data_IF_754356832836
#
_entry.id   IF_754356832836
#
_cell.length_a   1.000
_cell.length_b   1.000
_cell.length_c   1.000
_cell.angle_alpha   90.00
_cell.angle_beta   90.00
_cell.angle_gamma   90.00
#
_symmetry.space_group_name_H-M   'P 1'
#
loop_
_entity.id
_entity.type
_entity.pdbx_description
1 polymer ?
#
# COMPACT_ATOMS: atom_id res chain seq x y z
N UNK A 1 6.91 4.92 6.73
CA UNK A 1 8.32 5.97 7.34
C UNK A 1 7.67 7.00 7.98
N UNK A 2 6.95 6.25 8.73
CA UNK A 2 6.34 7.59 10.01
C UNK A 2 7.67 8.83 9.86
N UNK A 3 8.48 9.01 10.59
CA UNK A 3 9.22 9.92 10.83
C UNK A 3 9.59 10.62 9.68
N UNK A 4 9.89 10.24 8.52
CA UNK A 4 10.34 10.93 7.31
C UNK A 4 9.20 11.11 6.07
N UNK A 5 7.98 10.48 6.34
CA UNK A 5 6.93 11.10 5.42
C UNK A 5 5.43 12.07 6.29
N UNK A 6 5.38 12.04 7.72
CA UNK A 6 4.58 12.35 8.18
C UNK A 6 4.52 13.72 7.95
N UNK A 7 3.58 14.59 8.10
CA UNK A 7 3.30 15.85 8.11
C UNK A 7 3.49 16.44 9.71
N UNK A 8 4.41 17.02 10.41
CA UNK A 8 4.36 17.67 11.64
C UNK A 8 5.61 16.67 12.30
N UNK A 9 6.79 16.68 11.47
CA UNK A 9 7.70 15.51 12.16
C UNK A 9 7.85 16.15 13.63
N UNK A 10 8.27 17.45 13.89
CA UNK A 10 8.00 17.45 14.99
C UNK A 10 7.84 17.36 16.44
N UNK A 11 6.17 17.32 15.74
CA UNK A 11 5.29 17.09 16.69
C UNK A 11 5.16 15.46 16.94
N UNK A 12 5.07 14.71 15.87
CA UNK A 12 5.69 13.38 15.61
C UNK A 12 6.94 12.82 16.72
N UNK A 13 7.73 13.25 16.66
CA UNK A 13 9.10 13.52 17.16
C UNK A 13 8.53 13.13 18.79
N UNK A 14 7.84 14.73 19.33
CA UNK A 14 7.67 14.84 20.65
C UNK A 14 6.70 13.55 21.30
N UNK A 15 5.86 13.10 20.36
CA UNK A 15 4.69 11.93 20.71
C UNK A 15 5.74 10.69 20.81
N UNK A 16 6.56 10.32 19.96
CA UNK A 16 7.19 9.08 20.35
C UNK A 16 8.21 9.04 21.13
N UNK A 17 8.37 10.51 21.87
CA UNK A 17 9.47 10.43 22.53
C UNK A 17 8.92 10.26 24.22
N UNK A 18 7.52 10.71 24.17
CA UNK A 18 6.28 11.08 25.53
C UNK A 18 5.88 9.25 26.18
N UNK A 19 6.65 8.86 27.10
CA UNK A 19 5.45 7.71 27.27
C UNK A 19 4.61 7.74 27.92
N UNK A 20 3.98 8.92 28.20
CA UNK A 20 2.60 9.22 28.77
C UNK A 20 1.82 8.67 27.31
N UNK A 21 2.11 9.40 25.83
CA UNK A 21 1.61 9.06 24.88
C UNK A 21 1.58 8.10 24.20
N UNK A 22 3.00 7.36 24.30
CA UNK A 22 3.34 6.00 23.57
C UNK A 22 4.06 5.21 24.23
N UNK A 23 3.16 4.01 24.76
CA UNK A 23 4.44 3.38 26.48
C UNK A 23 4.75 2.69 25.59
N UNK A 24 4.29 1.78 24.34
CA UNK A 24 5.52 0.54 23.72
C UNK A 24 5.61 0.82 22.50
N UNK A 25 6.39 0.98 21.58
CA UNK A 25 6.84 1.01 20.52
C UNK A 25 7.38 -0.52 19.76
N UNK A 26 6.94 -0.76 19.20
CA UNK A 26 7.04 -2.11 18.36
C UNK A 26 7.79 -2.05 17.17
N UNK A 27 8.72 -2.20 16.57
CA UNK A 27 9.21 -2.07 15.27
C UNK A 27 9.49 -3.51 14.23
N UNK A 28 9.23 -3.57 13.13
CA UNK A 28 9.46 -4.78 12.81
C UNK A 28 10.18 -4.34 11.14
N UNK A 29 11.29 -4.49 10.93
CA UNK A 29 12.11 -3.57 9.99
C UNK A 29 13.50 -4.68 9.84
N UNK A 30 14.03 -4.56 8.47
CA UNK A 30 15.22 -4.99 7.85
C UNK A 30 16.20 -4.73 8.11
N UNK A 31 16.51 -2.98 7.86
CA UNK A 31 17.05 -1.84 8.54
C UNK A 31 16.38 -1.13 9.43
N UNK A 32 17.63 -0.55 10.34
CA UNK A 32 17.84 0.51 11.57
C UNK A 32 17.51 1.90 10.44
N UNK A 33 15.93 2.12 10.34
CA UNK A 33 15.24 3.35 9.90
C UNK A 33 14.99 4.42 11.24
N UNK A 34 14.77 5.68 10.78
CA UNK A 34 14.43 6.78 11.83
C UNK A 34 13.35 6.13 12.77
N UNK A 35 12.80 5.80 11.90
CA UNK A 35 11.52 4.92 13.00
C UNK A 35 11.81 3.94 13.77
N UNK A 36 12.94 3.02 13.50
CA UNK A 36 13.20 1.99 14.13
C UNK A 36 14.35 2.65 15.22
N UNK A 37 14.65 3.89 15.29
CA UNK A 37 15.27 4.51 16.42
C UNK A 37 14.54 4.74 17.70
N UNK A 38 13.22 4.73 17.70
CA UNK A 38 12.12 5.19 18.85
C UNK A 38 12.25 3.64 19.18
N UNK A 39 12.27 2.75 18.62
CA UNK A 39 11.28 1.43 19.22
C UNK A 39 12.26 0.99 20.47
N UNK A 40 11.28 0.64 21.55
CA UNK A 40 11.71 -0.25 22.86
C UNK A 40 11.98 -1.69 21.92
N UNK A 41 11.29 -2.74 21.45
CA UNK A 41 11.43 -3.52 20.57
C UNK A 41 11.61 -3.53 19.61
N UNK A 42 12.82 -4.05 18.78
CA UNK A 42 12.94 -4.06 17.50
C UNK A 42 13.15 -5.55 16.54
N UNK A 43 12.22 -5.81 16.33
CA UNK A 43 12.28 -7.14 15.96
C UNK A 43 12.59 -7.53 14.36
N UNK A 44 13.94 -8.13 13.92
CA UNK A 44 14.46 -7.93 12.57
C UNK A 44 13.73 -9.18 11.67
N UNK A 45 13.73 -8.61 11.04
CA UNK A 45 12.44 -9.23 9.29
C UNK A 45 13.70 -9.32 8.44
N UNK A 46 13.31 -10.38 7.89
CA UNK A 46 13.65 -11.32 6.92
C UNK A 46 13.59 -10.13 5.80
N UNK A 47 15.00 -9.96 4.65
CA UNK A 47 14.59 -9.81 3.33
C UNK A 47 13.94 -10.44 2.48
N UNK A 48 13.46 -9.87 1.45
CA UNK A 48 12.80 -10.61 0.11
C UNK A 48 14.12 -11.91 -0.48
N UNK A 49 15.59 -11.94 0.13
CA UNK A 49 16.23 -12.85 -0.33
C UNK A 49 16.01 -13.72 0.60
N UNK A 50 15.74 -13.56 1.82
CA UNK A 50 15.77 -14.61 2.93
C UNK A 50 14.24 -15.73 3.25
N UNK A 51 13.06 -15.40 2.24
CA UNK A 51 12.52 -15.98 2.43
C UNK A 51 11.65 -16.30 1.53
N UNK A 52 10.40 -16.71 1.10
CA UNK A 52 9.89 -17.27 0.16
C UNK A 52 8.25 -16.32 0.17
N UNK A 53 8.11 -15.46 -1.15
CA UNK A 53 6.86 -15.32 -0.99
C UNK A 53 6.05 -15.00 -2.50
N UNK A 54 4.97 -14.55 -2.83
CA UNK A 54 4.23 -14.04 -3.92
C UNK A 54 4.37 -12.29 -3.99
N UNK A 55 4.89 -11.70 -5.70
CA UNK A 55 4.93 -10.62 -5.74
C UNK A 55 4.22 -10.44 -6.76
N UNK A 56 3.04 -9.73 -6.65
CA UNK A 56 1.80 -9.11 -7.47
C UNK A 56 2.14 -8.33 -8.11
N UNK A 57 1.45 -7.80 -9.41
CA UNK A 57 1.84 -6.28 -10.15
C UNK A 57 0.12 -6.06 -10.80
N UNK A 58 -0.89 -5.46 -10.01
CA UNK A 58 -1.64 -5.47 -10.92
C UNK A 58 -2.18 -4.11 -11.68
N UNK A 59 -1.71 -3.71 -12.27
CA UNK A 59 -1.07 -2.29 -12.98
C UNK A 59 -0.59 -1.90 -14.22
N UNK A 60 -0.31 -3.83 -14.90
CA UNK A 60 0.68 -4.08 -15.59
C UNK A 60 -0.49 -3.23 -17.48
N UNK A 61 -1.45 -2.88 -17.55
CA UNK A 61 -2.08 -2.64 -18.63
C UNK A 61 -2.70 -3.78 -18.90
N UNK A 62 -2.29 -4.22 -19.85
CA UNK A 62 -2.80 -5.53 -20.82
C UNK A 62 -2.63 -6.49 -20.25
N UNK A 63 -1.50 -7.13 -19.45
CA UNK A 63 -0.36 -8.19 -18.93
C UNK A 63 -0.72 -8.04 -17.59
N UNK A 64 -1.29 -9.24 -16.59
CA UNK A 64 -1.13 -9.79 -15.59
C UNK A 64 -0.10 -10.71 -14.76
N UNK A 65 0.58 -10.65 -13.94
CA UNK A 65 2.09 -11.32 -13.26
C UNK A 65 1.94 -12.03 -12.55
N UNK A 66 2.54 -12.64 -11.54
CA UNK A 66 2.94 -12.96 -10.31
C UNK A 66 4.24 -14.03 -10.65
N UNK A 67 5.23 -13.00 -9.73
CA UNK A 67 6.55 -13.79 -9.75
C UNK A 67 6.49 -14.52 -8.07
N UNK A 68 7.56 -15.88 -7.72
CA UNK A 68 7.38 -16.57 -7.45
C UNK A 68 8.87 -16.02 -7.03
N UNK A 69 8.85 -15.46 -5.44
CA UNK A 69 10.00 -15.21 -4.76
C UNK A 69 10.47 -16.28 -4.03
N UNK A 70 11.59 -16.97 -4.10
CA UNK A 70 12.31 -18.34 -3.41
C UNK A 70 13.23 -17.76 -2.55
N UNK A 71 13.54 -18.40 -1.41
CA UNK A 71 13.74 -17.75 -0.42
C UNK A 71 15.81 -18.67 -1.17
N UNK A 72 16.82 -17.36 -1.14
CA UNK A 72 17.69 -17.70 -1.96
C UNK A 72 18.82 -18.06 -1.01
N UNK A 73 18.74 -17.51 0.39
CA UNK A 73 19.78 -17.73 1.44
C UNK A 73 18.92 -18.02 2.69
N UNK A 74 19.50 -18.22 4.07
CA UNK A 74 19.36 -18.60 4.75
C UNK A 74 18.87 -17.55 5.61
N UNK A 75 18.07 -17.05 6.69
CA UNK A 75 17.86 -16.06 7.58
C UNK A 75 19.20 -15.81 8.10
N UNK A 76 19.61 -14.42 8.15
CA UNK A 76 20.91 -14.42 8.94
C UNK A 76 20.62 -13.39 10.31
N UNK A 77 21.32 -13.73 11.29
CA UNK A 77 21.42 -13.52 12.56
C UNK A 77 19.66 -13.98 13.56
N UNK A 78 19.37 -13.06 13.75
CA UNK A 78 17.88 -13.59 14.98
C UNK A 78 16.97 -13.26 13.46
N UNK A 79 16.98 -12.77 12.54
CA UNK A 79 16.05 -12.62 11.57
C UNK A 79 14.65 -13.64 11.15
N UNK A 80 13.56 -13.21 11.07
CA UNK A 80 12.68 -13.97 11.17
C UNK A 80 11.36 -13.76 10.48
N UNK A 81 10.79 -14.37 9.41
CA UNK A 81 9.57 -13.82 8.77
C UNK A 81 9.06 -13.41 9.69
N UNK A 82 7.58 -12.11 9.08
CA UNK A 82 6.88 -11.75 9.87
C UNK A 82 5.34 -12.60 10.67
N UNK A 83 5.31 -13.84 9.65
CA UNK A 83 4.22 -14.94 9.96
C UNK A 83 4.87 -15.64 10.94
N UNK A 84 6.27 -16.13 11.18
CA UNK A 84 7.09 -16.80 12.11
C UNK A 84 6.56 -15.90 13.83
N UNK A 85 7.40 -14.90 13.24
CA UNK A 85 6.74 -14.11 14.72
C UNK A 85 5.58 -13.80 15.29
N UNK A 86 4.63 -13.59 14.03
CA UNK A 86 3.36 -13.42 14.54
C UNK A 86 2.61 -14.74 15.05
N UNK A 87 3.06 -15.72 14.67
CA UNK A 87 2.49 -17.34 14.96
C UNK A 87 3.49 -17.78 16.26
N UNK A 88 4.88 -16.71 16.89
CA UNK A 88 5.25 -17.12 18.32
C UNK A 88 4.32 -16.38 19.35
N UNK A 89 4.24 -15.37 18.48
CA UNK A 89 3.24 -14.30 19.37
C UNK A 89 1.81 -14.88 19.73
N UNK A 90 1.30 -15.46 18.55
CA UNK A 90 -0.22 -15.98 18.95
C UNK A 90 -0.26 -17.45 19.77
N UNK A 91 0.70 -18.32 19.24
CA UNK A 91 1.25 -18.85 20.41
C UNK A 91 1.06 -18.91 22.15
N UNK A 92 2.08 -17.79 22.05
CA UNK A 92 2.08 -16.80 23.80
C UNK A 92 0.70 -16.71 24.23
N UNK A 93 -0.08 -15.87 23.33
CA UNK A 93 -1.34 -15.58 23.40
C UNK A 93 -2.25 -16.91 23.58
N UNK A 94 -2.24 -17.75 23.47
CA UNK A 94 -3.16 -19.44 23.58
C UNK A 94 -4.00 -19.27 22.06
N UNK A 95 -4.06 -18.48 21.02
CA UNK A 95 -4.32 -18.37 19.45
C UNK A 95 -3.86 -18.68 18.60
N UNK A 96 -2.68 -19.55 18.54
CA UNK A 96 -1.71 -20.11 17.89
C UNK A 96 -2.54 -20.85 16.70
N UNK A 97 -3.79 -21.64 17.10
CA UNK A 97 -4.30 -22.80 16.12
C UNK A 97 -5.36 -21.90 15.26
N UNK A 98 -6.00 -20.70 15.64
CA UNK A 98 -6.77 -20.05 14.99
C UNK A 98 -6.02 -18.64 14.31
N UNK A 99 -4.55 -18.83 14.69
CA UNK A 99 -3.74 -17.72 13.76
C UNK A 99 -3.79 -18.51 12.71
N UNK A 100 -2.98 -19.60 13.00
CA UNK A 100 -2.00 -20.71 12.15
C UNK A 100 -3.05 -20.99 11.05
N UNK A 101 -4.02 -21.82 11.70
CA UNK A 101 -4.51 -23.42 11.32
C UNK A 101 -3.60 -24.33 10.89
N UNK A 102 -2.63 -24.31 11.78
CA UNK A 102 -1.52 -25.37 11.81
C UNK A 102 -1.06 -25.42 10.69
N UNK A 103 -1.00 -24.70 9.80
CA UNK A 103 0.05 -24.42 8.52
C UNK A 103 1.26 -23.25 8.84
N UNK A 104 2.05 -23.96 8.14
CA UNK A 104 3.12 -23.20 7.79
C UNK A 104 3.11 -22.14 6.77
N UNK A 105 4.08 -21.25 6.98
CA UNK A 105 4.20 -20.28 5.60
C UNK A 105 3.98 -20.67 4.24
N UNK A 106 4.58 -22.11 3.70
CA UNK A 106 5.19 -22.81 2.61
C UNK A 106 3.62 -23.48 2.38
N UNK A 107 3.06 -23.50 3.23
CA UNK A 107 1.56 -24.64 3.52
C UNK A 107 0.34 -23.22 2.93
N UNK A 108 0.48 -21.94 3.68
CA UNK A 108 -0.45 -21.27 3.37
C UNK A 108 -0.04 -20.64 1.86
N UNK A 109 1.25 -20.54 1.44
CA UNK A 109 1.44 -20.24 0.11
C UNK A 109 0.91 -21.11 -1.00
N UNK A 110 0.87 -22.36 -0.69
CA UNK A 110 0.64 -23.51 -1.49
C UNK A 110 -1.45 -23.35 -1.11
N UNK A 111 -1.87 -23.36 -0.08
CA UNK A 111 -3.24 -23.17 -0.08
C UNK A 111 -3.96 -22.11 -0.69
N UNK A 112 -3.53 -20.76 -0.65
CA UNK A 112 -3.62 -19.99 -1.53
C UNK A 112 -3.60 -20.06 -3.61
N UNK A 113 -2.33 -20.31 -3.21
CA UNK A 113 -2.34 -20.28 -4.48
C UNK A 113 -2.89 -21.68 -5.28
N UNK A 114 -3.36 -22.78 -4.97
CA UNK A 114 -4.45 -23.42 -4.87
C UNK A 114 -6.11 -23.46 -4.91
N UNK A 115 -6.07 -22.19 -4.39
CA UNK A 115 -7.54 -21.47 -4.49
C UNK A 115 -7.32 -20.57 -5.83
N UNK A 116 -6.38 -19.95 -6.49
CA UNK A 116 -6.11 -18.72 -7.18
C UNK A 116 -6.36 -19.78 -8.54
N UNK A 117 -5.48 -21.25 -8.58
CA UNK A 117 -5.76 -22.03 -9.84
C UNK A 117 -6.81 -22.35 -9.80
N UNK A 118 -7.79 -22.38 -8.88
CA UNK A 118 -9.77 -22.78 -9.33
C UNK A 118 -10.40 -21.83 -10.01
N UNK A 119 -9.98 -20.21 -9.42
CA UNK A 119 -10.30 -18.93 -10.80
C UNK A 119 -9.52 -19.05 -11.97
N UNK A 120 -8.26 -19.59 -11.97
CA UNK A 120 -7.15 -19.08 -13.05
C UNK A 120 -6.82 -20.84 -13.44
N UNK A 121 -7.40 -21.76 -14.28
CA UNK A 121 -6.93 -22.90 -14.69
C UNK A 121 -5.79 -23.11 -15.55
N UNK A 122 -5.67 -21.44 -16.31
CA UNK A 122 -3.76 -21.69 -16.80
C UNK A 122 -2.66 -21.37 -16.05
N UNK A 123 -3.07 -20.80 -14.77
CA UNK A 123 -2.10 -21.16 -13.98
C UNK A 123 -1.60 -22.34 -13.60
N UNK A 124 0.27 -22.51 -13.78
CA UNK A 124 1.02 -23.87 -13.88
C UNK A 124 0.49 -24.76 -12.19
N UNK A 125 1.28 -25.91 -12.00
CA UNK A 125 1.17 -26.31 -10.91
C UNK A 125 2.57 -25.41 -9.97
N UNK A 126 1.99 -25.76 -8.75
CA UNK A 126 3.09 -24.60 -7.46
C UNK A 126 4.19 -25.06 -8.12
N UNK A 127 4.96 -26.05 -8.09
CA UNK A 127 6.12 -26.77 -8.34
C UNK A 127 6.70 -26.01 -9.77
N UNK A 128 5.72 -26.01 -10.88
CA UNK A 128 6.15 -25.46 -11.82
C UNK A 128 6.17 -24.25 -12.03
N UNK A 129 5.37 -23.73 -10.89
CA UNK A 129 5.88 -21.93 -10.91
C UNK A 129 6.90 -21.40 -10.42
N UNK A 130 7.28 -22.33 -9.25
CA UNK A 130 8.29 -21.96 -8.06
C UNK A 130 9.76 -22.08 -9.21
N UNK A 131 9.55 -23.03 -10.04
CA UNK A 131 10.63 -24.00 -11.04
C UNK A 131 10.66 -22.25 -12.45
N UNK A 132 9.37 -21.92 -12.64
CA UNK A 132 9.10 -20.88 -13.83
C UNK A 132 9.92 -19.43 -13.20
N UNK A 133 9.64 -19.47 -11.59
CA UNK A 133 9.53 -18.02 -11.48
C UNK A 133 8.79 -16.68 -11.35
N UNK A 134 8.23 -16.92 -13.10
CA UNK A 134 7.20 -15.81 -12.88
C UNK A 134 5.77 -16.64 -14.17
N UNK A 135 4.76 -16.27 -13.61
CA UNK A 135 3.51 -16.27 -14.34
C UNK A 135 3.12 -15.61 -15.36
N UNK A 136 3.01 -15.07 -16.66
CA UNK A 136 2.19 -13.64 -17.52
C UNK A 136 1.00 -14.06 -18.47
N UNK A 137 -0.10 -13.59 -17.45
CA UNK A 137 -0.96 -13.63 -18.49
C UNK A 137 -1.35 -12.07 -19.35
N UNK A 138 -1.51 -11.96 -21.18
CA UNK A 138 -1.85 -11.12 -21.62
C UNK A 138 -3.44 -10.97 -22.24
N UNK A 139 -3.78 -10.09 -21.76
CA UNK A 139 -5.51 -10.15 -21.88
C UNK A 139 -5.58 -10.36 -23.76
N UNK A 140 -6.36 -11.33 -24.26
CA UNK A 140 -6.30 -11.45 -25.81
C UNK A 140 -6.22 -10.32 -26.63
N UNK A 141 -7.69 -9.40 -26.06
CA UNK A 141 -8.10 -8.13 -26.89
C UNK A 141 -7.32 -6.59 -26.60
N UNK A 142 -6.25 -7.21 -25.54
CA UNK A 142 -5.22 -6.26 -25.94
C UNK A 142 -4.93 -5.19 -24.73
N UNK A 143 -4.81 -3.60 -24.95
CA UNK A 143 -4.80 -2.66 -24.44
C UNK A 143 -6.52 -2.68 -23.44
N UNK A 144 -6.52 -2.74 -22.39
CA UNK A 144 -7.96 -1.98 -21.58
C UNK A 144 -7.93 -0.49 -21.78
N UNK A 145 -8.89 -0.50 -22.67
CA UNK A 145 -9.20 0.57 -22.82
C UNK A 145 -10.50 1.51 -21.63
N UNK A 146 -10.64 2.13 -20.71
CA UNK A 146 -11.27 2.58 -19.71
C UNK A 146 -12.40 3.61 -20.28
N UNK A 147 -13.59 2.91 -20.31
CA UNK A 147 -15.04 3.06 -20.56
C UNK A 147 -15.31 2.92 -21.63
N UNK A 148 -14.78 1.76 -22.66
CA UNK A 148 -14.97 1.58 -23.64
C UNK A 148 -16.00 1.07 -23.85
N UNK A 149 -16.72 -0.05 -23.68
CA UNK A 149 -18.09 -0.17 -23.53
C UNK A 149 -19.06 0.81 -23.03
N UNK A 150 -18.90 1.39 -22.60
CA UNK A 150 -19.52 2.67 -21.75
C UNK A 150 -19.96 3.81 -23.32
N UNK A 151 -18.76 3.76 -23.63
CA UNK A 151 -18.89 4.95 -24.73
C UNK A 151 -19.10 4.62 -26.24
N UNK A 152 -19.12 3.14 -26.71
CA UNK A 152 -19.67 2.41 -27.24
C UNK A 152 -21.05 1.93 -27.53
N UNK A 153 -21.78 1.58 -26.28
CA UNK A 153 -23.26 1.75 -25.78
C UNK A 153 -23.56 1.95 -24.14
N UNK A 154 -23.75 3.53 -23.75
CA UNK A 154 -24.10 3.80 -22.60
C UNK A 154 -25.16 3.37 -22.31
N UNK A 155 -26.12 2.50 -23.09
CA UNK A 155 -27.63 2.52 -22.57
C UNK A 155 -27.51 0.55 -22.29
N UNK A 156 -26.41 0.20 -23.19
CA UNK A 156 -26.70 -1.16 -22.81
C UNK A 156 -25.48 -1.39 -21.26
N UNK A 157 -24.43 -0.25 -21.04
CA UNK A 157 -23.36 -1.04 -20.71
C UNK A 157 -23.18 1.07 -19.18
N UNK A 158 -23.96 0.89 -18.55
CA UNK A 158 -24.36 2.13 -17.65
C UNK A 158 -23.26 1.96 -17.06
N UNK A 159 -22.15 3.23 -16.18
CA UNK A 159 -21.59 3.53 -15.12
C UNK A 159 -21.98 3.06 -13.88
N UNK A 160 -21.45 2.38 -12.79
CA UNK A 160 -22.06 2.54 -11.64
C UNK A 160 -22.46 3.94 -10.40
N UNK A 161 -22.62 4.54 -11.44
CA UNK A 161 -22.73 6.32 -10.91
C UNK A 161 -24.23 6.04 -10.54
N UNK A 162 -25.01 7.00 -9.79
CA UNK A 162 -26.80 6.63 -9.37
C UNK A 162 -27.11 7.30 -11.00
N UNK A 163 -26.31 8.30 -11.95
CA UNK A 163 -27.12 8.18 -12.87
C UNK A 163 -26.78 7.45 -14.28
N UNK A 164 -26.14 6.20 -13.94
CA UNK A 164 -25.73 5.58 -15.04
C UNK A 164 -24.52 6.05 -16.25
N UNK A 165 -24.02 7.43 -15.90
CA UNK A 165 -23.51 8.53 -16.66
C UNK A 165 -22.31 8.89 -15.65
N UNK A 166 -21.66 9.88 -16.49
CA UNK A 166 -20.50 10.08 -15.95
C UNK A 166 -21.18 12.09 -15.37
N UNK A 167 -21.01 12.12 -14.04
CA UNK A 167 -21.31 12.85 -13.17
C UNK A 167 -20.78 13.89 -12.96
N UNK A 168 -20.46 15.06 -13.32
CA UNK A 168 -19.78 16.79 -13.14
C UNK A 168 -20.04 17.28 -11.63
N UNK A 169 -21.30 17.05 -11.54
CA UNK A 169 -21.84 17.22 -10.03
C UNK A 169 -21.79 15.89 -8.96
N UNK A 170 -21.07 15.77 -8.06
CA UNK A 170 -20.81 14.55 -7.27
C UNK A 170 -21.57 14.96 -5.87
N UNK A 171 -22.96 14.31 -5.59
CA UNK A 171 -23.65 14.52 -4.61
C UNK A 171 -23.15 14.04 -2.97
N UNK A 172 -22.35 13.23 -3.52
CA UNK A 172 -21.64 12.41 -2.77
C UNK A 172 -21.19 13.36 -1.93
N UNK A 173 -19.99 14.11 -2.95
CA UNK A 173 -19.25 15.04 -1.62
C UNK A 173 -20.02 16.64 -1.73
N UNK A 174 -21.23 16.74 -2.38
CA UNK A 174 -22.37 17.72 -1.64
C UNK A 174 -22.60 17.47 -0.05
N UNK A 175 -22.94 15.82 0.30
CA UNK A 175 -23.32 15.33 1.03
C UNK A 175 -22.08 15.33 2.41
N UNK A 176 -20.81 15.16 1.68
CA UNK A 176 -19.62 15.33 3.05
C UNK A 176 -19.29 16.83 3.44
N UNK A 177 -20.12 17.35 2.37
CA UNK A 177 -19.24 18.81 2.51
C UNK A 177 -20.17 19.83 3.35
N UNK A 178 -21.55 19.02 3.46
CA UNK A 178 -22.81 19.53 4.59
C UNK A 178 -22.57 18.69 5.96
N UNK A 179 -21.76 17.47 6.10
CA UNK A 179 -21.90 16.96 7.53
C UNK A 179 -20.19 16.82 7.98
N UNK A 180 -19.22 17.37 7.36
CA UNK A 180 -18.09 17.15 7.88
C UNK A 180 -17.98 18.08 8.20
N UNK A 181 -17.34 18.72 9.52
CA UNK A 181 -16.42 19.42 10.17
C UNK A 181 -15.17 19.74 9.76
N UNK A 182 -14.83 20.82 8.75
CA UNK A 182 -13.81 21.06 7.96
C UNK A 182 -12.58 21.91 8.84
N UNK A 183 -11.72 22.26 8.38
CA UNK A 183 -10.38 22.83 9.30
C UNK A 183 -10.83 24.50 8.55
N UNK A 184 -10.30 25.41 9.02
CA UNK A 184 -10.60 26.90 8.48
C UNK A 184 -9.73 26.70 6.89
N UNK A 185 -10.55 26.91 5.99
CA UNK A 185 -10.14 27.67 4.72
C UNK A 185 -10.08 26.30 3.53
N UNK A 186 -10.70 25.06 4.38
CA UNK A 186 -10.73 23.69 3.41
C UNK A 186 -12.51 23.90 2.97
N UNK A 187 -12.16 23.33 1.73
CA UNK A 187 -13.51 23.61 0.80
C UNK A 187 -13.53 22.33 0.07
N UNK A 188 -14.36 21.38 0.14
CA UNK A 188 -14.72 20.24 -0.69
C UNK A 188 -16.15 21.08 -1.32
N UNK A 189 -15.80 21.01 -2.70
CA UNK A 189 -16.76 21.32 -3.84
C UNK A 189 -17.34 19.97 -4.52
N UNK A 190 -18.49 20.32 -4.84
CA UNK A 190 -19.42 18.79 -5.47
C UNK A 190 -19.34 19.12 -6.84
N UNK A 191 -18.65 20.23 -7.38
CA UNK A 191 -18.00 20.46 -8.73
C UNK A 191 -16.94 20.52 -8.97
N UNK A 192 -16.04 20.10 -9.91
CA UNK A 192 -14.57 19.90 -10.44
C UNK A 192 -13.77 21.25 -10.89
N UNK A 193 -14.11 22.30 -9.67
CA UNK A 193 -13.38 23.29 -9.88
C UNK A 193 -12.16 23.52 -9.20
N UNK A 194 -11.42 24.42 -9.85
CA UNK A 194 -9.97 24.76 -9.29
C UNK A 194 -10.53 25.38 -7.48
N UNK A 195 -9.40 25.15 -6.80
CA UNK A 195 -9.63 25.69 -5.16
C UNK A 195 -8.42 25.82 -4.76
N UNK A 196 -7.70 27.41 -4.56
CA UNK A 196 -6.88 27.40 -4.31
C UNK A 196 -5.98 26.98 -3.14
N UNK A 197 -4.75 26.25 -2.97
CA UNK A 197 -4.27 26.00 -1.95
C UNK A 197 -3.66 26.54 -1.28
N UNK A 198 -3.61 26.54 -0.03
CA UNK A 198 -2.56 26.82 1.37
C UNK A 198 -1.40 27.50 0.78
N UNK A 199 -0.62 28.59 1.04
CA UNK A 199 0.50 28.94 0.23
C UNK A 199 0.71 29.19 -1.19
N UNK A 200 -0.48 29.33 -1.86
CA UNK A 200 -0.47 29.39 -3.26
C UNK A 200 -0.02 30.82 -3.70
N UNK A 201 0.13 31.04 -5.19
CA UNK A 201 0.32 32.51 -5.36
C UNK A 201 -0.54 33.32 -5.17
N UNK A 202 -2.13 32.85 -4.70
CA UNK A 202 -2.72 33.85 -4.73
C UNK A 202 -3.57 33.80 -3.23
N UNK A 203 -2.58 33.38 -2.19
CA UNK A 203 -2.94 33.18 -1.03
C UNK A 203 -2.12 34.77 -0.39
N UNK A 204 -2.70 34.88 0.50
CA UNK A 204 -2.56 36.93 1.14
C UNK A 204 -1.12 36.80 1.62
N UNK A 205 -0.38 35.68 1.93
CA UNK A 205 0.78 35.58 2.51
C UNK A 205 2.42 35.51 1.43
N UNK A 206 1.73 35.21 -0.17
CA UNK A 206 2.45 35.83 -1.02
C UNK A 206 2.98 37.16 -1.37
N UNK A 207 2.83 38.40 -0.71
CA UNK A 207 3.03 39.23 -0.89
C UNK A 207 4.26 38.71 0.04
N UNK A 208 4.24 38.71 1.07
CA UNK A 208 5.13 38.42 2.07
C UNK A 208 6.74 37.14 2.01
N UNK A 209 5.83 36.04 1.20
CA UNK A 209 7.15 34.94 0.93
C UNK A 209 6.57 34.75 -0.79
N UNK A 210 7.20 35.77 -1.43
CA UNK A 210 6.42 35.88 -2.93
C UNK A 210 6.83 34.09 -3.87
N UNK A 211 8.14 33.43 -2.93
CA UNK A 211 8.82 31.66 -3.64
C UNK A 211 7.99 30.81 -3.52
N UNK A 212 7.83 30.36 -4.63
CA UNK A 212 6.76 28.92 -4.71
C UNK A 212 7.51 27.60 -4.79
N UNK A 213 8.01 26.76 -3.21
CA UNK A 213 8.73 25.89 -3.30
C UNK A 213 7.90 24.53 -3.81
N UNK A 214 8.25 24.40 -4.88
CA UNK A 214 7.97 22.80 -5.83
C UNK A 214 8.99 21.49 -5.60
N UNK A 215 8.91 20.50 -4.52
CA UNK A 215 8.93 19.62 -4.10
C UNK A 215 8.73 18.40 -5.66
N UNK A 216 10.32 17.52 -6.40
CA UNK A 216 9.61 16.08 -6.91
C UNK A 216 10.80 15.19 -6.78
N UNK A 217 10.19 13.97 -7.12
CA UNK A 217 10.75 12.97 -6.44
C UNK A 217 12.22 12.46 -7.17
N UNK A 218 12.92 12.67 -6.07
CA UNK A 218 14.47 12.35 -6.66
C UNK A 218 14.73 10.67 -7.57
N UNK A 219 15.56 10.25 -8.34
CA UNK A 219 15.22 9.67 -9.41
C UNK A 219 15.53 8.02 -9.14
N UNK A 220 16.35 8.44 -7.70
CA UNK A 220 16.94 7.11 -7.11
C UNK A 220 16.16 6.94 -5.69
N UNK A 221 15.19 7.76 -5.23
CA UNK A 221 14.52 7.55 -4.16
C UNK A 221 12.97 6.49 -4.24
N UNK A 222 12.59 5.62 -3.30
CA UNK A 222 11.71 5.62 -3.22
C UNK A 222 11.13 5.96 -1.74
N UNK A 223 10.34 6.94 -1.76
CA UNK A 223 9.34 7.85 -0.59
C UNK A 223 11.07 8.60 -0.41
N UNK A 224 11.03 7.89 0.50
CA UNK A 224 12.08 8.61 2.02
C UNK A 224 13.17 7.84 2.16
N UNK A 225 13.15 6.65 1.61
CA UNK A 225 14.25 5.67 1.47
C UNK A 225 15.15 5.98 -0.14
N UNK A 226 16.24 5.10 0.77
CA UNK A 226 17.61 5.32 -0.27
C UNK A 226 18.11 6.64 -0.68
N UNK A 227 18.05 7.63 0.45
CA UNK A 227 18.33 8.86 0.56
C UNK A 227 20.15 9.14 0.74
N UNK A 228 20.83 8.75 0.21
CA UNK A 228 22.57 8.20 0.53
C UNK A 228 22.79 9.41 -0.74
#
# INVERSE_FOLDING_TARGET
CLINQHSEINRTHEILQDDKKCELIVVIDCHMTSSAKYADILLPDCTASEQMDFALDASCGNMSYVIFNDQVIKPRFECKTIYEMTSELAKRLGVEQQFTEGRTQEEWMRHLYAQSREAIPELPTFEEFRKQGIFKKRDPQGHHVAYKAFREDPQANPLTTPSGKIEIYSQALADIAATWELPEGDVIDPLPIYTPGFESYQDPLNKQYPLQLTGFHYKSRVHSTYGN
#
